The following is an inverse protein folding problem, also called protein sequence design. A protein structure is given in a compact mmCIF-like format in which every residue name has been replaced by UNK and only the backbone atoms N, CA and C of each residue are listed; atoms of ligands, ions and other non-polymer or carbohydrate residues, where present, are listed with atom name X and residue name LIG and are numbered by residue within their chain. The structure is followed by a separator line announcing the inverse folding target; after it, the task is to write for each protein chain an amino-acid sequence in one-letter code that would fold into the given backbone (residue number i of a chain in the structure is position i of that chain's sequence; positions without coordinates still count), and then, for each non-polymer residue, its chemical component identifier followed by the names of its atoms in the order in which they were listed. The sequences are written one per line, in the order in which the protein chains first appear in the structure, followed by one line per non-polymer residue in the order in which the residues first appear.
data_IF_036970283562
#
_entry.id   IF_036970283562
#
_cell.length_a   1.000
_cell.length_b   1.000
_cell.length_c   1.000
_cell.angle_alpha   90.00
_cell.angle_beta   90.00
_cell.angle_gamma   90.00
#
_symmetry.space_group_name_H-M   'P 1'
#
loop_
_entity.id
_entity.type
_entity.pdbx_description
1 polymer ?
#
# COMPACT_ATOMS: atom_id res chain seq x y z
N UNK A 1 11.72 74.04 0.05
CA UNK A 1 11.66 73.25 0.50
C UNK A 1 12.52 71.74 0.15
N UNK A 2 12.87 71.46 0.26
CA UNK A 2 13.77 70.52 -0.51
C UNK A 2 13.98 69.12 0.45
N UNK A 3 12.46 68.20 0.94
CA UNK A 3 13.22 67.04 1.68
C UNK A 3 14.02 66.07 1.31
N UNK A 4 15.10 66.24 2.23
CA UNK A 4 16.76 65.98 1.93
C UNK A 4 16.22 64.40 1.66
N UNK A 5 17.29 63.97 0.62
CA UNK A 5 17.21 62.55 -0.05
C UNK A 5 17.19 61.43 0.67
N UNK A 6 18.05 61.18 2.08
CA UNK A 6 18.23 60.97 2.80
C UNK A 6 16.99 60.00 3.29
N UNK A 7 16.19 61.19 4.17
CA UNK A 7 14.78 60.80 4.61
C UNK A 7 13.69 59.81 4.07
N UNK A 8 13.34 60.23 2.94
CA UNK A 8 12.96 59.79 1.85
C UNK A 8 13.08 57.82 1.36
N UNK A 9 14.46 57.36 1.61
CA UNK A 9 14.97 56.31 1.88
C UNK A 9 14.93 55.62 2.89
N UNK A 10 15.31 56.07 3.97
CA UNK A 10 14.46 54.83 5.20
C UNK A 10 13.18 55.06 5.57
N UNK A 11 11.99 56.44 5.04
CA UNK A 11 10.84 55.73 5.09
C UNK A 11 10.13 54.50 3.91
N UNK A 12 10.76 54.36 3.07
CA UNK A 12 10.88 53.61 1.99
C UNK A 12 11.26 52.27 2.29
N UNK A 13 12.27 52.30 3.20
CA UNK A 13 12.91 50.96 3.68
C UNK A 13 12.11 50.37 4.76
N UNK A 14 11.57 51.12 5.18
CA UNK A 14 10.78 50.70 6.82
C UNK A 14 8.97 50.18 6.04
N UNK A 15 8.85 51.15 5.26
CA UNK A 15 7.44 50.75 4.62
C UNK A 15 7.31 49.40 3.81
N UNK A 16 8.95 48.68 3.22
CA UNK A 16 8.93 47.56 2.66
C UNK A 16 8.91 46.55 3.22
N UNK A 17 9.68 47.21 4.54
CA UNK A 17 9.93 45.53 5.57
C UNK A 17 8.43 45.53 6.21
N UNK A 18 7.53 46.36 6.44
CA UNK A 18 6.22 46.26 6.99
C UNK A 18 5.47 45.61 5.66
N UNK A 19 5.80 45.56 4.72
CA UNK A 19 4.97 45.31 3.44
C UNK A 19 5.48 43.45 3.44
N UNK A 20 6.78 43.53 4.04
CA UNK A 20 7.15 42.25 3.88
C UNK A 20 6.84 41.38 4.73
N UNK A 21 7.13 41.80 6.30
CA UNK A 21 5.94 41.49 7.51
C UNK A 21 4.59 40.87 7.23
N UNK A 22 4.09 41.88 6.52
CA UNK A 22 2.76 41.35 6.93
C UNK A 22 2.27 40.46 5.48
N UNK A 23 2.96 40.40 4.43
CA UNK A 23 2.44 39.13 3.43
C UNK A 23 3.45 37.78 4.30
N UNK A 24 4.41 38.28 4.78
CA UNK A 24 5.09 36.78 5.69
C UNK A 24 3.68 36.41 6.93
N UNK A 25 3.22 37.49 7.69
CA UNK A 25 1.90 37.22 8.40
C UNK A 25 0.78 36.33 7.87
N UNK A 26 0.29 36.61 6.46
CA UNK A 26 -0.60 36.43 5.34
C UNK A 26 -0.31 34.98 5.25
N UNK A 27 1.03 34.71 5.10
CA UNK A 27 0.98 33.38 4.37
C UNK A 27 1.28 32.58 6.00
N UNK A 28 1.62 32.61 6.76
CA UNK A 28 2.08 31.97 7.62
C UNK A 28 0.28 31.75 8.36
N UNK A 29 -0.24 32.52 8.61
CA UNK A 29 -1.67 32.85 8.52
C UNK A 29 -2.90 31.93 7.81
N UNK A 30 -2.45 31.64 6.52
CA UNK A 30 -2.90 30.87 5.31
C UNK A 30 -2.82 29.79 5.54
N UNK A 31 -1.50 29.17 5.86
CA UNK A 31 -0.97 27.96 6.13
C UNK A 31 -1.09 27.12 7.29
N UNK A 32 -1.84 28.03 8.45
CA UNK A 32 -2.21 27.66 9.71
C UNK A 32 -3.83 27.08 9.12
N UNK A 33 -4.40 28.22 9.04
CA UNK A 33 -5.79 28.08 8.32
C UNK A 33 -6.29 26.80 7.97
N UNK A 34 -5.58 26.89 7.01
CA UNK A 34 -5.57 25.29 6.02
C UNK A 34 -4.97 24.19 6.76
N UNK A 35 -4.17 24.04 7.93
CA UNK A 35 -3.81 23.23 8.51
C UNK A 35 -4.92 22.69 9.53
N UNK A 36 -5.52 23.64 10.20
CA UNK A 36 -6.51 23.85 10.36
C UNK A 36 -7.94 23.04 10.39
N UNK A 37 -8.36 23.47 9.31
CA UNK A 37 -9.28 23.05 8.52
C UNK A 37 -9.13 21.35 8.08
N UNK A 38 -7.58 20.99 7.52
CA UNK A 38 -7.34 19.57 7.31
C UNK A 38 -7.38 18.81 8.22
N UNK A 39 -6.72 19.37 9.44
CA UNK A 39 -7.26 18.22 10.96
C UNK A 39 -8.92 18.00 11.08
N UNK A 40 -9.01 19.26 10.83
CA UNK A 40 -10.76 19.31 11.48
C UNK A 40 -11.53 17.88 9.97
N UNK A 41 -11.33 17.75 9.07
CA UNK A 41 -12.07 17.37 8.02
C UNK A 41 -11.05 15.65 8.33
N UNK A 42 -10.14 15.19 8.83
CA UNK A 42 -9.58 14.17 8.85
C UNK A 42 -10.03 13.34 10.06
N UNK A 43 -9.60 14.57 11.26
CA UNK A 43 -10.54 14.05 12.66
C UNK A 43 -12.23 13.49 12.55
N UNK A 44 -12.95 14.37 11.98
CA UNK A 44 -14.58 14.16 11.13
C UNK A 44 -14.45 12.88 10.38
N UNK A 45 -13.84 12.54 9.70
CA UNK A 45 -13.75 11.28 9.04
C UNK A 45 -13.41 9.86 10.06
N UNK A 46 -12.46 10.05 10.80
CA UNK A 46 -11.67 9.23 11.15
C UNK A 46 -12.95 8.95 12.59
N UNK A 47 -13.66 9.88 13.16
CA UNK A 47 -14.60 9.95 13.93
C UNK A 47 -15.97 9.20 13.23
N UNK A 48 -16.36 9.35 12.45
CA UNK A 48 -17.09 8.24 11.51
C UNK A 48 -16.87 6.98 10.97
N UNK A 49 -15.88 6.78 10.98
CA UNK A 49 -15.01 5.73 10.75
C UNK A 49 -15.51 4.71 12.26
N UNK A 50 -14.96 5.60 13.27
CA UNK A 50 -14.97 4.59 14.79
C UNK A 50 -16.46 4.55 14.82
N UNK A 51 -17.50 5.60 14.48
CA UNK A 51 -18.88 5.65 14.96
C UNK A 51 -19.57 3.92 14.28
N UNK A 52 -18.82 4.02 12.83
CA UNK A 52 -18.83 2.57 12.23
C UNK A 52 -18.49 1.63 12.84
N UNK A 53 -17.78 1.11 13.65
CA UNK A 53 -17.16 0.39 14.12
C UNK A 53 -15.28 -0.20 13.09
N UNK A 54 -14.75 0.67 12.51
CA UNK A 54 -13.86 0.52 11.79
C UNK A 54 -12.59 0.68 12.56
N UNK A 55 -11.71 0.17 12.49
CA UNK A 55 -10.67 0.77 13.02
C UNK A 55 -9.80 1.78 12.36
N UNK A 56 -9.38 2.53 12.99
CA UNK A 56 -8.94 4.22 12.98
C UNK A 56 -7.42 4.45 12.94
N UNK A 57 -6.90 3.25 13.40
CA UNK A 57 -4.91 2.69 13.66
C UNK A 57 -4.34 1.46 13.79
N UNK A 58 -3.84 1.50 12.94
CA UNK A 58 -2.66 0.58 13.00
C UNK A 58 -2.79 -0.88 14.33
N UNK A 59 -3.00 -0.11 15.46
CA UNK A 59 -3.02 -0.67 16.50
C UNK A 59 -4.76 -1.19 16.75
N UNK A 60 -5.51 -0.51 16.53
CA UNK A 60 -6.85 -1.17 16.43
C UNK A 60 -6.95 -1.94 15.07
N UNK A 61 -6.51 -1.86 13.83
CA UNK A 61 -6.90 -2.74 12.99
C UNK A 61 -6.24 -4.07 13.66
N UNK A 62 -4.99 -3.92 13.96
CA UNK A 62 -3.86 -5.49 14.54
C UNK A 62 -5.10 -6.23 15.30
N UNK A 63 -6.73 -5.33 16.71
CA UNK A 63 -6.88 -5.92 17.43
C UNK A 63 -7.85 -6.68 16.59
N UNK A 64 -8.20 -5.78 15.75
CA UNK A 64 -9.66 -6.06 14.90
C UNK A 64 -9.31 -7.37 14.07
N UNK A 65 -8.20 -7.56 13.41
CA UNK A 65 -7.40 -9.00 12.73
C UNK A 65 -6.29 -9.61 13.54
N UNK A 66 -6.76 -10.75 14.68
CA UNK A 66 -5.80 -11.29 15.70
C UNK A 66 -5.34 -12.17 14.69
N UNK A 67 -3.46 -12.03 15.63
CA UNK A 67 -2.79 -12.98 14.94
C UNK A 67 -2.99 -14.91 15.35
N UNK A 68 -2.52 -15.41 13.99
CA UNK A 68 -3.26 -17.00 14.37
C UNK A 68 -1.88 -17.50 14.90
N UNK A 69 -2.10 -18.66 15.39
CA UNK A 69 -1.40 -19.66 16.12
C UNK A 69 -0.65 -20.47 14.47
N UNK A 70 0.90 -20.34 15.06
CA UNK A 70 1.47 -20.98 13.59
C UNK A 70 0.98 -22.14 13.21
N UNK A 71 0.80 -23.04 14.26
CA UNK A 71 -0.01 -24.46 13.99
C UNK A 71 -1.28 -24.26 13.14
N UNK A 72 -2.37 -23.28 13.00
CA UNK A 72 -3.52 -23.12 12.50
C UNK A 72 -3.30 -22.21 11.28
N UNK A 73 -2.51 -21.79 10.82
CA UNK A 73 -2.25 -21.09 10.29
C UNK A 73 -1.35 -21.12 8.57
N UNK A 74 -2.28 -21.20 7.75
CA UNK A 74 -2.22 -21.54 6.40
C UNK A 74 -1.36 -20.52 5.86
N UNK A 75 -1.18 -19.33 5.95
CA UNK A 75 0.03 -18.33 5.42
C UNK A 75 1.17 -18.50 5.65
N UNK A 76 1.77 -19.50 6.29
CA UNK A 76 2.71 -19.46 6.67
C UNK A 76 3.45 -21.14 6.12
N UNK A 77 2.54 -21.90 5.87
CA UNK A 77 2.85 -23.07 5.19
C UNK A 77 2.69 -22.63 3.46
N UNK A 78 1.70 -21.81 3.14
CA UNK A 78 1.77 -20.96 1.71
C UNK A 78 3.37 -20.30 1.84
N UNK A 79 3.90 -19.52 2.30
CA UNK A 79 4.87 -18.86 1.98
C UNK A 79 5.74 -19.86 2.35
N UNK A 80 5.86 -20.93 2.52
CA UNK A 80 6.70 -21.98 2.35
C UNK A 80 7.16 -22.56 0.71
N UNK A 81 5.54 -23.34 0.42
CA UNK A 81 5.49 -23.66 -0.42
C UNK A 81 5.52 -22.66 -1.64
N UNK A 82 5.62 -21.54 -1.88
CA UNK A 82 5.96 -20.62 -2.65
C UNK A 82 7.39 -20.67 -2.93
N UNK A 83 8.12 -20.85 -1.82
CA UNK A 83 9.49 -20.83 -1.60
C UNK A 83 9.80 -21.54 -2.35
N UNK A 84 9.66 -23.04 -2.84
CA UNK A 84 9.46 -24.14 -3.53
C UNK A 84 9.10 -24.25 -5.26
N UNK A 85 8.80 -22.76 -5.03
CA UNK A 85 8.34 -22.35 -6.74
C UNK A 85 9.48 -22.82 -7.84
N UNK A 86 9.37 -23.61 -8.55
CA UNK A 86 10.35 -22.97 -10.00
C UNK A 86 9.67 -22.93 -11.37
N UNK A 87 10.76 -22.29 -11.67
CA UNK A 87 10.03 -22.28 -13.39
C UNK A 87 11.10 -22.57 -14.37
N UNK A 88 10.62 -22.60 -15.55
CA UNK A 88 11.58 -23.19 -16.46
C UNK A 88 13.26 -22.76 -16.82
N UNK A 89 14.22 -23.18 -17.11
CA UNK A 89 15.51 -22.43 -17.48
C UNK A 89 15.38 -21.56 -19.13
N UNK A 90 14.28 -21.98 -19.47
CA UNK A 90 14.35 -21.94 -21.06
C UNK A 90 12.72 -20.49 -21.47
N UNK A 91 12.57 -20.91 -22.66
CA UNK A 91 11.62 -20.00 -23.21
C UNK A 91 10.34 -20.48 -22.51
N UNK A 92 10.05 -21.42 -22.25
CA UNK A 92 8.44 -22.16 -21.65
C UNK A 92 7.92 -20.79 -20.44
N UNK A 93 9.23 -20.48 -19.56
CA UNK A 93 8.68 -20.08 -18.58
C UNK A 93 8.14 -19.00 -19.19
N UNK A 94 8.57 -18.07 -20.58
CA UNK A 94 7.27 -17.08 -20.93
C UNK A 94 6.37 -17.51 -21.63
N UNK A 95 6.25 -19.04 -21.81
CA UNK A 95 4.61 -19.22 -22.54
C UNK A 95 4.07 -19.39 -21.74
N UNK A 96 4.47 -19.96 -20.04
CA UNK A 96 3.68 -20.21 -19.23
C UNK A 96 3.15 -18.97 -18.28
N UNK A 97 4.21 -17.52 -18.26
CA UNK A 97 3.82 -16.74 -18.08
C UNK A 97 2.59 -16.03 -18.65
N UNK A 98 2.54 -15.79 -19.98
CA UNK A 98 1.68 -15.37 -20.80
C UNK A 98 0.72 -16.07 -21.68
N UNK A 99 0.51 -17.51 -20.90
CA UNK A 99 -0.91 -18.32 -20.97
C UNK A 99 -2.02 -18.16 -21.69
N UNK A 100 -2.32 -18.06 -22.51
CA UNK A 100 -4.13 -17.44 -22.60
C UNK A 100 -4.77 -18.65 -22.97
N UNK A 101 -5.85 -18.81 -22.25
CA UNK A 101 -6.54 -20.30 -22.26
C UNK A 101 -7.48 -19.88 -23.52
N UNK A 102 -7.79 -20.68 -23.95
CA UNK A 102 -8.41 -20.85 -25.17
C UNK A 102 -9.64 -20.67 -24.71
N UNK A 103 -11.06 -20.06 -26.19
CA UNK A 103 -11.97 -19.42 -26.05
C UNK A 103 -13.18 -20.69 -25.22
N UNK A 104 -13.81 -20.06 -24.39
CA UNK A 104 -14.89 -21.21 -23.90
C UNK A 104 -15.32 -22.23 -23.91
N UNK A 105 -15.31 -24.08 -24.27
CA UNK A 105 -15.87 -24.39 -25.03
C UNK A 105 -14.86 -25.26 -26.22
N UNK A 106 -13.53 -24.46 -26.34
CA UNK A 106 -12.62 -25.28 -27.04
C UNK A 106 -11.39 -25.60 -25.99
N UNK A 107 -11.18 -26.98 -26.48
CA UNK A 107 -10.05 -28.03 -25.84
C UNK A 107 -8.76 -27.21 -25.84
N UNK A 108 -7.53 -27.30 -25.06
CA UNK A 108 -6.68 -27.21 -24.95
C UNK A 108 -5.72 -27.84 -25.99
N UNK A 109 -4.93 -27.07 -26.70
CA UNK A 109 -3.90 -28.00 -27.56
C UNK A 109 -2.70 -29.16 -27.06
N UNK A 110 -2.73 -30.16 -27.51
CA UNK A 110 -1.63 -31.23 -27.08
C UNK A 110 -0.09 -30.21 -26.33
N UNK A 111 -0.05 -29.18 -27.47
CA UNK A 111 1.71 -28.80 -27.13
C UNK A 111 0.76 -27.90 -26.23
N UNK A 112 -0.41 -27.17 -25.48
CA UNK A 112 -0.69 -26.35 -24.04
C UNK A 112 -0.43 -27.14 -23.14
N UNK A 113 -1.53 -28.84 -23.48
CA UNK A 113 -1.65 -29.96 -22.32
C UNK A 113 -0.21 -30.10 -21.90
N UNK A 114 0.58 -30.27 -22.94
CA UNK A 114 1.90 -30.41 -21.78
C UNK A 114 2.90 -29.65 -21.34
N UNK A 115 2.55 -28.62 -22.27
CA UNK A 115 3.89 -27.10 -21.39
C UNK A 115 3.08 -27.02 -19.93
N UNK A 116 1.27 -26.84 -19.69
CA UNK A 116 1.06 -27.21 -18.48
C UNK A 116 1.45 -28.46 -17.67
N UNK A 117 1.35 -29.40 -18.12
CA UNK A 117 1.66 -31.11 -17.06
C UNK A 117 2.84 -30.79 -17.07
N UNK A 118 4.26 -30.37 -17.54
CA UNK A 118 5.30 -29.96 -16.76
C UNK A 118 5.59 -29.33 -16.29
N UNK A 119 5.11 -28.08 -16.22
CA UNK A 119 4.68 -27.26 -15.30
C UNK A 119 4.45 -27.29 -13.66
N UNK A 120 3.15 -28.21 -13.87
CA UNK A 120 2.75 -28.70 -12.79
C UNK A 120 3.60 -29.85 -12.22
N UNK A 121 4.10 -30.41 -12.83
CA UNK A 121 5.16 -31.35 -12.81
C UNK A 121 6.20 -31.18 -11.46
N UNK A 122 7.14 -30.08 -12.50
CA UNK A 122 8.11 -28.79 -11.86
C UNK A 122 7.84 -29.00 -10.93
N UNK A 123 6.20 -27.94 -10.35
CA UNK A 123 6.35 -27.79 -9.09
C UNK A 123 5.70 -28.86 -8.13
N UNK A 124 5.56 -29.58 -8.20
CA UNK A 124 5.01 -31.08 -7.65
C UNK A 124 5.19 -31.01 -6.22
N UNK A 125 6.42 -30.64 -5.87
CA UNK A 125 6.47 -30.53 -4.36
C UNK A 125 6.06 -28.95 -3.35
N UNK A 126 5.72 -28.13 -4.43
CA UNK A 126 5.42 -26.53 -3.68
C UNK A 126 3.64 -26.86 -4.12
N UNK A 127 2.99 -27.47 -5.09
CA UNK A 127 1.55 -28.00 -4.63
C UNK A 127 1.12 -28.87 -3.96
N UNK A 128 2.24 -29.36 -2.92
CA UNK A 128 1.73 -30.89 -1.87
C UNK A 128 2.08 -30.16 -1.02
N UNK A 129 3.46 -29.21 -0.80
CA UNK A 129 3.12 -28.10 0.41
C UNK A 129 1.69 -27.06 0.73
N UNK A 130 1.35 -26.38 -0.61
CA UNK A 130 0.12 -25.82 -0.84
C UNK A 130 -0.92 -26.58 -0.27
N UNK A 131 -0.87 -27.62 -0.63
CA UNK A 131 -2.48 -28.81 -0.34
C UNK A 131 -2.02 -29.13 0.89
N UNK A 132 -1.10 -29.24 2.13
CA UNK A 132 -0.90 -29.08 3.29
C UNK A 132 -1.56 -27.87 3.94
N UNK A 133 -1.48 -26.51 3.74
CA UNK A 133 -1.97 -25.44 4.18
C UNK A 133 -3.21 -24.95 4.04
N UNK A 134 -4.23 -25.93 2.81
CA UNK A 134 -5.36 -25.31 2.68
C UNK A 134 -5.84 -26.90 3.96
N UNK A 135 -5.29 -27.65 4.68
CA UNK A 135 -6.58 -28.49 5.68
C UNK A 135 -6.14 -27.38 7.16
N UNK A 136 -5.36 -26.51 6.98
CA UNK A 136 -5.17 -25.23 7.98
C UNK A 136 -6.14 -24.42 8.38
N UNK A 137 -7.08 -24.41 9.66
CA UNK A 137 -8.54 -23.68 9.40
C UNK A 137 -8.47 -22.08 9.28
N UNK A 138 -7.10 -21.63 9.65
CA UNK A 138 -7.15 -20.14 9.40
C UNK A 138 -5.91 -19.61 8.62
N UNK A 139 -6.20 -18.40 8.22
CA UNK A 139 -5.06 -17.90 7.19
C UNK A 139 -5.00 -16.16 7.83
N UNK A 140 -3.67 -15.97 7.73
CA UNK A 140 -3.35 -14.99 8.26
C UNK A 140 -1.65 -14.31 7.65
N UNK A 141 -0.89 -13.71 7.05
CA UNK A 141 0.32 -13.62 6.77
C UNK A 141 0.75 -12.82 7.79
N UNK A 142 2.48 -12.68 8.21
CA UNK A 142 2.89 -12.25 9.15
C UNK A 142 3.34 -10.51 8.91
N UNK A 143 1.92 -10.08 9.30
CA UNK A 143 2.59 -8.49 8.76
C UNK A 143 1.92 -7.81 10.11
N UNK A 144 3.15 -7.16 10.38
CA UNK A 144 3.00 -5.92 11.33
C UNK A 144 1.80 -5.10 11.10
N UNK A 145 1.01 -4.79 11.79
CA UNK A 145 -0.39 -3.64 11.39
C UNK A 145 -0.63 -2.91 12.28
N UNK A 146 0.54 -3.08 13.22
CA UNK A 146 0.53 -1.61 14.28
C UNK A 146 1.52 -0.58 13.93
N UNK A 147 1.97 -0.54 12.85
CA UNK A 147 3.15 0.89 12.31
C UNK A 147 2.29 1.85 11.94
#
# INVERSE_FOLDING_TARGET
MSKSQPDILHRTRVALLWLVALLILGLVGSAVAWRMRLTRTVDAQLAALRVAGLPTSGAELNQWYPAVPDSENAALVLTQAFALMRTFPDQRSNEVARFKPPPRGQPLTPDKVKLLSDYLNLNAAALEKAAEAIKLPKSRYPIDLAQ
#
